data_IF_335618697484
#
_entry.id   IF_335618697484
#
_cell.length_a   1.000
_cell.length_b   1.000
_cell.length_c   1.000
_cell.angle_alpha   90.00
_cell.angle_beta   90.00
_cell.angle_gamma   90.00
#
_symmetry.space_group_name_H-M   'P 1'
#
loop_
_entity.id
_entity.type
_entity.pdbx_description
1 polymer ?
#
# COMPACT_ATOMS: atom_id res chain seq x y z
N UNK A 1 29.34 8.68 1.15
CA UNK A 1 28.85 7.90 0.34
C UNK A 1 27.80 6.96 1.05
N UNK A 2 26.52 6.98 1.36
CA UNK A 2 25.95 5.85 2.26
C UNK A 2 24.66 5.48 1.42
N UNK A 3 24.84 4.31 0.92
CA UNK A 3 24.01 3.41 0.28
C UNK A 3 22.91 2.74 1.42
N UNK A 4 21.61 3.23 0.52
CA UNK A 4 20.74 2.60 1.43
C UNK A 4 19.91 0.99 1.07
N UNK A 5 19.70 0.43 2.30
CA UNK A 5 19.52 -0.85 1.79
C UNK A 5 18.14 -1.19 0.95
N UNK A 6 18.10 -1.49 -0.25
CA UNK A 6 17.05 -1.82 -1.33
C UNK A 6 16.24 -2.51 -0.01
N UNK A 7 14.77 -2.15 0.61
CA UNK A 7 14.15 -3.24 0.76
C UNK A 7 13.20 -4.01 0.03
N UNK A 8 14.02 -5.31 -0.28
CA UNK A 8 12.72 -6.14 -0.94
C UNK A 8 11.64 -6.54 -0.56
N UNK A 9 10.70 -5.82 -1.33
CA UNK A 9 8.91 -6.15 -1.32
C UNK A 9 9.37 -7.95 -1.11
N UNK A 10 8.28 -8.39 -0.12
CA UNK A 10 7.95 -10.03 -0.87
C UNK A 10 6.92 -10.28 -1.52
N UNK A 11 7.59 -11.20 -2.55
CA UNK A 11 6.63 -11.34 -3.81
C UNK A 11 5.58 -12.32 -3.20
N UNK A 12 4.41 -11.94 -2.82
CA UNK A 12 3.36 -12.48 -2.82
C UNK A 12 2.25 -13.02 -4.13
N UNK A 13 3.15 -13.69 -4.68
CA UNK A 13 2.56 -13.59 -6.36
C UNK A 13 2.28 -15.11 -6.99
N UNK A 14 2.30 -16.12 -5.72
CA UNK A 14 2.24 -17.45 -6.85
C UNK A 14 0.88 -18.13 -6.43
N UNK A 15 0.47 -18.29 -4.88
CA UNK A 15 -0.56 -19.66 -4.67
C UNK A 15 -2.38 -19.40 -5.63
N UNK A 16 -2.26 -17.95 -5.05
CA UNK A 16 -3.91 -16.73 -5.95
C UNK A 16 -3.62 -17.21 -7.34
N UNK A 17 -2.21 -17.48 -8.69
CA UNK A 17 -2.88 -17.36 -9.73
C UNK A 17 -2.97 -18.80 -9.66
N UNK A 18 -2.54 -20.14 -8.95
CA UNK A 18 -2.77 -21.44 -9.34
C UNK A 18 -4.10 -21.46 -8.82
N UNK A 19 -5.09 -21.01 -7.51
CA UNK A 19 -6.05 -21.60 -7.47
C UNK A 19 -7.18 -20.64 -8.54
N UNK A 20 -6.40 -19.76 -9.29
CA UNK A 20 -7.38 -19.02 -10.60
C UNK A 20 -7.01 -19.97 -11.90
N UNK A 21 -5.73 -20.36 -12.23
CA UNK A 21 -5.99 -21.58 -13.42
C UNK A 21 -6.43 -22.78 -13.21
N UNK A 22 -6.72 -23.11 -11.89
CA UNK A 22 -7.58 -24.59 -11.03
C UNK A 22 -8.92 -24.25 -11.87
N UNK A 23 -9.65 -23.25 -11.26
CA UNK A 23 -11.07 -22.45 -11.47
C UNK A 23 -11.49 -22.01 -13.10
N UNK A 24 -10.55 -21.80 -13.83
CA UNK A 24 -10.61 -21.70 -15.42
C UNK A 24 -10.53 -22.88 -15.94
N UNK A 25 -9.58 -24.25 -15.16
CA UNK A 25 -9.79 -25.35 -16.12
C UNK A 25 -10.68 -25.86 -15.64
N UNK A 26 -11.11 -25.86 -15.02
CA UNK A 26 -12.95 -26.58 -14.17
C UNK A 26 -13.80 -25.91 -15.07
N UNK A 27 -13.96 -24.88 -15.29
CA UNK A 27 -15.03 -24.55 -16.19
C UNK A 27 -14.56 -24.74 -17.73
N UNK A 28 -13.57 -25.07 -17.90
CA UNK A 28 -13.51 -25.12 -19.58
C UNK A 28 -13.71 -26.35 -19.76
N UNK A 29 -13.33 -27.72 -18.73
CA UNK A 29 -13.98 -29.12 -18.58
C UNK A 29 -15.34 -29.15 -18.39
N UNK A 30 -16.13 -28.03 -18.23
CA UNK A 30 -17.80 -28.57 -18.03
C UNK A 30 -17.99 -27.96 -19.33
N UNK A 31 -17.21 -26.35 -20.02
CA UNK A 31 -17.83 -26.33 -21.30
C UNK A 31 -17.50 -27.61 -22.60
N UNK A 32 -16.60 -27.77 -22.19
CA UNK A 32 -16.60 -29.14 -22.80
C UNK A 32 -17.41 -30.30 -23.19
N UNK A 33 -17.71 -30.75 -21.68
CA UNK A 33 -18.89 -31.32 -21.48
C UNK A 33 -20.25 -31.26 -21.86
N UNK A 34 -20.66 -29.64 -22.14
CA UNK A 34 -21.64 -29.66 -22.23
C UNK A 34 -21.49 -29.22 -23.65
N UNK A 35 -20.48 -28.88 -24.33
CA UNK A 35 -20.73 -29.26 -26.22
C UNK A 35 -20.88 -30.25 -26.41
N UNK A 36 -20.00 -31.34 -25.62
CA UNK A 36 -20.22 -32.97 -26.14
C UNK A 36 -22.13 -33.42 -25.92
N UNK A 37 -22.91 -32.95 -24.83
CA UNK A 37 -24.34 -33.18 -24.57
C UNK A 37 -24.98 -32.25 -25.25
N UNK A 38 -24.96 -31.14 -25.96
CA UNK A 38 -25.62 -30.73 -26.87
C UNK A 38 -25.42 -31.26 -28.34
N UNK A 39 -24.14 -32.12 -28.56
CA UNK A 39 -23.90 -32.57 -30.31
C UNK A 39 -25.03 -34.13 -29.98
N UNK A 40 -24.71 -34.86 -28.78
CA UNK A 40 -25.98 -35.93 -28.31
C UNK A 40 -26.74 -35.69 -28.39
N UNK A 41 -27.75 -34.08 -27.84
CA UNK A 41 -28.96 -33.61 -27.79
C UNK A 41 -29.45 -33.22 -29.48
N UNK A 42 -28.83 -33.15 -30.54
CA UNK A 42 -28.54 -32.83 -32.08
C UNK A 42 -29.49 -33.50 -32.27
N UNK A 43 -28.11 -34.85 -32.36
CA UNK A 43 -28.38 -35.95 -32.55
C UNK A 43 -29.80 -36.93 -32.31
N UNK A 44 -30.22 -36.77 -31.25
CA UNK A 44 -31.29 -37.39 -30.45
C UNK A 44 -32.77 -36.64 -31.20
N UNK A 45 -32.52 -35.51 -31.53
CA UNK A 45 -33.52 -34.36 -32.38
C UNK A 45 -33.85 -34.93 -33.75
N UNK A 46 -32.62 -35.90 -34.56
CA UNK A 46 -33.03 -36.42 -35.85
C UNK A 46 -33.55 -37.90 -35.59
N UNK A 47 -33.35 -38.66 -34.57
CA UNK A 47 -33.61 -39.79 -34.33
C UNK A 47 -35.17 -40.17 -34.54
N UNK A 48 -35.76 -41.15 -35.23
CA UNK A 48 -36.97 -41.57 -35.47
C UNK A 48 -36.99 -42.96 -35.65
N UNK A 49 -37.24 -43.93 -34.87
CA UNK A 49 -37.28 -45.03 -34.09
C UNK A 49 -39.14 -45.72 -34.51
N UNK A 50 -39.83 -44.81 -34.60
CA UNK A 50 -41.29 -45.12 -35.23
C UNK A 50 -41.52 -45.99 -36.11
N UNK A 51 -42.73 -47.07 -36.59
CA UNK A 51 -42.46 -47.66 -37.43
C UNK A 51 -42.98 -46.94 -39.11
N UNK A 52 -43.67 -45.77 -38.75
CA UNK A 52 -44.10 -44.74 -40.02
C UNK A 52 -42.74 -43.59 -40.11
N UNK A 53 -41.56 -43.65 -39.69
CA UNK A 53 -40.28 -42.71 -39.31
C UNK A 53 -41.01 -41.85 -38.43
N UNK A 54 -41.93 -41.58 -37.71
CA UNK A 54 -41.98 -40.56 -36.79
C UNK A 54 -41.13 -40.78 -35.69
N UNK A 55 -41.17 -39.76 -35.02
CA UNK A 55 -40.19 -39.99 -33.38
C UNK A 55 -41.28 -40.49 -32.63
N UNK A 56 -40.67 -41.82 -31.56
CA UNK A 56 -41.61 -42.10 -30.21
C UNK A 56 -41.51 -41.27 -29.43
N UNK A 57 -41.94 -41.67 -28.39
CA UNK A 57 -42.13 -41.00 -27.12
C UNK A 57 -40.73 -41.44 -26.40
N UNK A 58 -40.31 -42.44 -26.38
CA UNK A 58 -38.89 -42.76 -26.31
C UNK A 58 -38.08 -42.18 -27.04
N UNK A 59 -37.79 -41.72 -27.91
CA UNK A 59 -37.16 -40.72 -28.67
C UNK A 59 -37.17 -39.44 -27.93
N UNK A 60 -38.22 -39.15 -28.03
CA UNK A 60 -38.68 -37.66 -26.86
C UNK A 60 -38.38 -37.64 -25.60
N UNK A 61 -38.51 -38.84 -24.59
CA UNK A 61 -37.96 -38.64 -23.56
C UNK A 61 -36.51 -38.52 -23.61
N UNK A 62 -36.05 -39.74 -24.15
CA UNK A 62 -34.41 -39.44 -24.58
C UNK A 62 -34.13 -38.12 -25.19
N UNK A 63 -34.52 -37.32 -25.61
CA UNK A 63 -33.80 -35.92 -26.12
C UNK A 63 -34.15 -34.79 -24.91
N UNK A 64 -35.50 -35.00 -24.06
CA UNK A 64 -35.57 -34.12 -22.93
C UNK A 64 -34.79 -34.45 -21.78
N UNK A 65 -34.40 -35.88 -21.69
CA UNK A 65 -33.43 -36.17 -20.50
C UNK A 65 -32.09 -35.33 -20.88
N UNK A 66 -31.29 -35.36 -22.11
CA UNK A 66 -30.54 -34.92 -22.32
C UNK A 66 -30.09 -33.39 -22.02
N UNK A 67 -31.47 -32.41 -22.53
CA UNK A 67 -31.64 -31.08 -22.51
C UNK A 67 -31.44 -31.26 -20.81
N UNK A 68 -32.31 -31.79 -20.03
CA UNK A 68 -31.83 -32.21 -18.44
C UNK A 68 -30.29 -31.68 -18.15
N UNK A 69 -29.77 -32.37 -18.70
CA UNK A 69 -28.39 -32.71 -18.32
C UNK A 69 -27.53 -31.60 -18.66
N UNK A 70 -28.05 -30.98 -19.69
CA UNK A 70 -27.21 -29.86 -20.26
C UNK A 70 -27.70 -28.83 -19.36
N UNK A 71 -28.87 -28.33 -19.09
CA UNK A 71 -29.14 -27.37 -18.10
C UNK A 71 -28.56 -27.62 -16.67
N UNK A 72 -28.43 -29.01 -16.41
CA UNK A 72 -27.56 -29.01 -14.95
C UNK A 72 -26.32 -28.61 -15.43
N UNK A 73 -25.66 -28.86 -16.61
CA UNK A 73 -24.06 -28.25 -16.65
C UNK A 73 -24.01 -27.40 -16.60
N UNK A 74 -25.30 -26.46 -17.16
CA UNK A 74 -25.06 -24.96 -17.56
C UNK A 74 -24.95 -24.34 -16.19
N UNK A 75 -26.04 -24.88 -15.38
CA UNK A 75 -26.11 -24.72 -13.93
C UNK A 75 -24.57 -24.15 -12.85
N UNK A 76 -23.84 -25.69 -13.51
CA UNK A 76 -22.29 -25.92 -12.52
C UNK A 76 -21.49 -24.48 -13.26
N UNK A 77 -21.95 -24.35 -14.66
CA UNK A 77 -20.74 -23.54 -15.20
C UNK A 77 -20.77 -22.31 -14.30
N UNK A 78 -22.28 -21.84 -14.05
CA UNK A 78 -22.74 -20.80 -13.44
C UNK A 78 -21.93 -20.58 -12.64
N UNK A 79 -22.43 -21.32 -11.51
CA UNK A 79 -21.53 -20.97 -10.10
C UNK A 79 -20.32 -21.00 -10.07
N UNK A 80 -19.53 -21.53 -10.85
CA UNK A 80 -17.72 -21.46 -11.58
C UNK A 80 -17.30 -20.14 -11.91
N UNK A 81 -18.27 -19.76 -12.88
CA UNK A 81 -18.11 -18.15 -12.86
C UNK A 81 -18.11 -17.30 -12.43
N UNK A 82 -19.15 -17.97 -11.06
CA UNK A 82 -19.57 -16.82 -10.16
C UNK A 82 -18.59 -16.74 -8.91
N UNK A 83 -17.63 -17.54 -8.73
CA UNK A 83 -16.86 -17.92 -7.77
C UNK A 83 -15.69 -17.23 -8.36
N UNK A 84 -15.30 -17.12 -9.84
CA UNK A 84 -14.15 -16.40 -10.37
C UNK A 84 -14.12 -15.38 -10.38
N UNK A 85 -15.34 -14.69 -10.49
CA UNK A 85 -15.96 -13.14 -10.59
C UNK A 85 -15.78 -13.06 -9.09
N UNK A 86 -15.97 -13.49 -8.17
CA UNK A 86 -15.97 -13.09 -6.93
C UNK A 86 -14.75 -12.96 -6.35
N UNK A 87 -13.48 -13.93 -7.08
CA UNK A 87 -12.63 -14.13 -6.52
C UNK A 87 -11.93 -12.84 -7.14
N UNK A 88 -12.23 -12.73 -8.41
CA UNK A 88 -11.26 -11.13 -9.48
C UNK A 88 -11.65 -10.32 -8.81
N UNK A 89 -12.93 -9.82 -8.27
CA UNK A 89 -13.77 -8.78 -7.29
C UNK A 89 -12.97 -8.74 -6.11
N UNK A 90 -12.60 -10.04 -5.38
CA UNK A 90 -11.33 -9.29 -4.13
C UNK A 90 -10.26 -9.14 -4.53
N UNK A 91 -9.58 -9.48 -5.42
CA UNK A 91 -8.33 -9.35 -5.46
C UNK A 91 -8.18 -7.71 -5.81
N UNK A 92 -9.02 -6.86 -6.83
CA UNK A 92 -9.43 -6.16 -7.27
C UNK A 92 -9.33 -4.75 -5.54
N UNK A 93 -10.22 -5.41 -5.14
CA UNK A 93 -10.65 -4.40 -4.00
C UNK A 93 -9.68 -4.52 -2.94
N UNK A 94 -8.79 -5.74 -2.67
CA UNK A 94 -7.64 -5.94 -2.03
C UNK A 94 -6.28 -4.47 -2.28
N UNK A 95 -6.19 -4.60 -3.99
CA UNK A 95 -5.44 -3.98 -4.39
C UNK A 95 -5.54 -2.36 -4.17
N UNK A 96 -6.41 -2.06 -4.40
CA UNK A 96 -7.16 -1.08 -3.81
C UNK A 96 -7.25 -0.69 -2.42
N UNK A 97 -7.34 -0.91 -1.71
CA UNK A 97 -7.40 -1.18 -0.40
C UNK A 97 -5.82 -1.01 0.04
N UNK A 98 -4.92 -1.77 -0.33
CA UNK A 98 -3.53 -1.36 0.01
C UNK A 98 -2.68 -0.37 -0.71
N UNK A 99 -3.68 0.20 -1.93
CA UNK A 99 -2.82 1.91 -2.57
C UNK A 99 -3.34 2.82 -1.27
N UNK A 100 -5.00 2.61 -1.04
CA UNK A 100 -5.54 3.71 -0.38
C UNK A 100 -4.12 3.83 1.34
N UNK A 101 -4.24 2.21 1.72
CA UNK A 101 -3.54 2.41 3.29
C UNK A 101 -1.96 2.82 2.55
N UNK A 102 -0.88 2.65 1.58
CA UNK A 102 0.07 3.49 1.53
C UNK A 102 -0.12 4.72 0.96
N UNK A 103 -1.06 5.16 0.53
CA UNK A 103 -1.17 6.21 0.64
C UNK A 103 -1.60 7.26 1.63
N UNK A 104 -2.20 6.64 2.76
CA UNK A 104 -2.47 7.17 4.28
C UNK A 104 -0.99 7.16 4.83
N UNK A 105 -0.31 6.22 5.04
CA UNK A 105 0.86 6.07 5.44
C UNK A 105 1.88 7.03 4.86
N UNK A 106 1.99 7.67 4.06
CA UNK A 106 2.52 8.44 3.03
C UNK A 106 2.87 9.57 3.35
N UNK A 107 0.63 9.99 3.25
CA UNK A 107 0.88 11.44 4.02
C UNK A 107 0.92 11.50 5.46
N UNK A 108 0.68 10.24 6.14
CA UNK A 108 1.23 10.39 7.77
C UNK A 108 3.01 11.04 7.91
N UNK A 109 3.78 10.42 7.27
CA UNK A 109 5.18 10.17 6.75
C UNK A 109 5.68 12.04 6.22
N UNK A 110 4.48 11.96 5.43
CA UNK A 110 4.94 13.78 4.90
C UNK A 110 4.88 14.93 6.31
N UNK A 111 3.39 14.44 7.07
CA UNK A 111 3.11 15.09 8.44
C UNK A 111 4.61 15.34 9.12
N UNK A 112 4.81 14.08 9.66
CA UNK A 112 5.97 13.69 10.26
C UNK A 112 7.01 14.61 10.38
N UNK A 113 7.44 14.32 8.84
CA UNK A 113 8.89 14.46 8.02
C UNK A 113 8.65 16.45 8.12
N UNK A 114 7.47 17.09 8.19
CA UNK A 114 7.04 18.70 8.30
C UNK A 114 7.25 18.91 9.13
N UNK A 115 6.62 18.26 10.70
CA UNK A 115 6.96 18.54 11.83
C UNK A 115 8.57 18.33 12.73
N UNK A 116 9.36 17.38 12.06
CA UNK A 116 10.38 17.29 12.14
C UNK A 116 11.39 18.19 11.61
N UNK A 117 11.27 18.83 10.65
CA UNK A 117 11.59 20.04 9.79
C UNK A 117 11.55 21.45 11.18
N UNK A 118 10.04 21.31 11.04
CA UNK A 118 9.45 22.55 11.87
C UNK A 118 10.15 22.60 13.30
N UNK A 119 10.49 21.30 13.90
CA UNK A 119 11.39 21.47 15.45
C UNK A 119 13.02 21.66 14.84
N UNK A 120 13.50 21.02 13.52
CA UNK A 120 15.04 21.51 13.77
C UNK A 120 15.05 22.90 13.49
N UNK A 121 14.56 23.55 12.54
CA UNK A 121 14.48 25.16 12.05
C UNK A 121 14.53 25.99 13.95
N UNK A 122 12.91 25.25 14.35
CA UNK A 122 12.91 26.41 15.60
C UNK A 122 14.41 25.68 16.95
N UNK A 123 14.68 24.87 16.75
CA UNK A 123 15.94 24.55 17.93
C UNK A 123 17.14 25.20 16.93
N UNK A 124 17.34 25.46 15.81
CA UNK A 124 18.52 26.18 15.42
C UNK A 124 18.52 27.19 15.62
N UNK A 125 17.14 27.82 15.52
CA UNK A 125 16.69 29.25 15.75
C UNK A 125 17.20 30.09 17.59
N UNK A 126 16.90 28.62 18.51
CA UNK A 126 16.96 28.65 19.67
C UNK A 126 18.30 28.67 20.59
N UNK A 127 19.09 28.05 19.63
CA UNK A 127 20.56 27.87 19.61
C UNK A 127 21.15 28.98 19.52
N UNK A 128 20.99 29.84 17.83
CA UNK A 128 21.32 30.98 17.30
C UNK A 128 21.10 32.58 18.34
N UNK A 129 19.96 32.23 19.05
CA UNK A 129 19.59 33.17 20.31
C UNK A 129 20.70 33.12 20.73
N UNK A 130 20.53 31.85 21.54
CA UNK A 130 21.67 31.61 22.80
C UNK A 130 22.69 31.79 22.60
N UNK A 131 23.35 31.16 21.96
CA UNK A 131 25.02 32.24 21.26
C UNK A 131 24.84 33.41 21.06
N UNK A 132 23.89 33.96 20.62
CA UNK A 132 24.00 35.61 20.56
C UNK A 132 23.79 36.16 21.98
N UNK A 133 23.09 35.70 22.63
CA UNK A 133 22.74 36.94 24.29
C UNK A 133 24.21 35.91 25.09
N UNK A 134 24.70 35.01 24.73
CA UNK A 134 25.91 34.71 25.38
C UNK A 134 26.84 35.52 25.19
N UNK A 135 27.12 35.71 23.84
CA UNK A 135 28.12 36.26 23.21
C UNK A 135 28.02 38.25 23.40
N UNK A 136 27.22 38.55 23.60
CA UNK A 136 26.49 40.10 24.30
C UNK A 136 27.41 39.99 25.71
N UNK A 137 26.77 38.73 26.49
CA UNK A 137 26.86 39.60 28.08
C UNK A 137 28.43 38.59 27.93
N UNK A 138 29.05 38.16 27.31
CA UNK A 138 30.84 37.51 27.61
C UNK A 138 31.49 39.14 27.11
N UNK A 139 31.12 39.85 25.86
CA UNK A 139 31.42 41.51 25.55
C UNK A 139 31.07 42.41 26.40
N UNK A 140 29.88 42.22 27.01
CA UNK A 140 29.59 43.31 28.51
C UNK A 140 30.25 43.19 29.04
N UNK A 141 30.49 41.65 30.27
CA UNK A 141 31.46 41.43 30.99
C UNK A 141 32.90 41.76 30.54
N UNK A 142 33.34 41.15 29.65
CA UNK A 142 34.81 41.88 28.81
C UNK A 142 35.12 43.31 29.29
N UNK A 143 33.76 44.51 29.08
CA UNK A 143 34.19 45.62 28.52
C UNK A 143 34.27 46.22 30.38
N UNK A 144 33.27 45.70 31.11
CA UNK A 144 33.24 45.81 32.73
C UNK A 144 34.55 45.21 33.66
N UNK A 145 34.81 44.43 33.27
CA UNK A 145 36.52 44.14 33.99
C UNK A 145 37.68 44.92 33.31
N UNK A 146 37.36 45.52 32.32
CA UNK A 146 38.37 46.42 31.57
C UNK A 146 38.39 47.63 32.41
N UNK A 147 37.31 48.38 32.33
CA UNK A 147 37.13 49.41 32.87
C UNK A 147 37.43 49.44 34.31
N UNK A 148 36.99 48.17 35.32
CA UNK A 148 37.15 48.02 36.70
C UNK A 148 38.81 48.29 37.08
N UNK A 149 39.18 47.60 36.11
CA UNK A 149 41.21 47.72 35.93
C UNK A 149 41.90 48.97 36.07
N UNK A 150 41.25 49.66 34.39
CA UNK A 150 41.65 51.09 34.31
C UNK A 150 41.50 51.65 35.89
N UNK A 151 39.97 51.63 36.34
CA UNK A 151 39.81 52.35 37.84
C UNK A 151 40.46 52.15 38.82
N UNK A 152 40.96 50.81 38.98
CA UNK A 152 42.16 49.85 39.97
C UNK A 152 43.21 50.88 39.39
N UNK A 153 44.13 50.65 38.37
CA UNK A 153 45.14 51.47 38.25
C UNK A 153 45.44 53.07 38.77
N UNK A 154 44.33 53.81 38.20
CA UNK A 154 44.14 55.15 38.29
C UNK A 154 44.27 55.19 39.34
N UNK A 155 42.96 54.98 40.90
CA UNK A 155 43.36 54.68 42.23
C UNK A 155 44.36 54.64 42.62
N UNK A 156 45.37 53.62 41.95
CA UNK A 156 46.82 53.30 42.74
C UNK A 156 47.24 54.24 42.33
N UNK A 157 48.00 54.50 41.03
CA UNK A 157 48.42 55.64 40.91
C UNK A 157 48.34 56.91 41.76
N UNK A 158 47.27 57.59 42.19
CA UNK A 158 46.56 58.66 42.46
C UNK A 158 46.90 58.48 44.64
N UNK A 159 47.22 56.88 44.76
CA UNK A 159 47.18 57.00 46.33
C UNK A 159 48.95 57.11 46.43
N UNK A 160 49.56 56.45 45.61
CA UNK A 160 51.11 56.59 45.04
C UNK A 160 51.13 58.29 45.12
N UNK A 161 50.75 58.65 44.23
CA UNK A 161 51.05 60.62 44.25
C UNK A 161 50.54 61.37 44.96
N UNK A 162 49.84 61.01 46.39
CA UNK A 162 48.86 61.19 47.29
C UNK A 162 50.34 60.83 48.51
N UNK A 163 50.82 59.66 48.68
CA UNK A 163 52.04 59.29 49.84
C UNK A 163 53.22 60.17 49.85
N UNK A 164 53.71 60.47 48.35
CA UNK A 164 54.72 61.13 48.09
C UNK A 164 54.68 62.35 48.38
N UNK A 165 53.77 63.27 47.86
CA UNK A 165 53.59 64.56 48.26
C UNK A 165 53.77 65.19 49.79
N UNK A 166 52.88 64.36 50.31
CA UNK A 166 52.91 64.27 52.14
C UNK A 166 54.50 63.99 52.71
#
# INVERSE_FOLDING_TARGET
MLCAPAVQLPAQGNADSIAYEHQRNKINSLLALRKQRFGQYDVSLTKKTGIFGWQTKKDIRRSNDILMDIVETDNNIFKELKILLDYRTFQQTQAQTQVQERENDRLAYISTINRLRKQQIDLKAQFDKQTQEQDKSLHNHAIAIIILLGVCVLLFVLLVKRRVRA
#
